data_IF_758724678275
#
_entry.id   IF_758724678275
#
_cell.length_a   1.000
_cell.length_b   1.000
_cell.length_c   1.000
_cell.angle_alpha   90.00
_cell.angle_beta   90.00
_cell.angle_gamma   90.00
#
_symmetry.space_group_name_H-M   'P 1'
#
loop_
_entity.id
_entity.type
_entity.pdbx_description
1 polymer ?
#
# COMPACT_ATOMS: atom_id res chain seq x y z
N UNK A 1 -7.45 -23.26 -14.60
CA UNK A 1 -7.75 -22.07 -15.28
C UNK A 1 -8.71 -21.34 -14.26
N UNK A 2 -9.45 -21.69 -13.16
CA UNK A 2 -9.80 -21.09 -12.30
C UNK A 2 -8.81 -19.93 -12.04
N UNK A 3 -7.92 -20.30 -11.34
CA UNK A 3 -6.77 -18.83 -10.77
C UNK A 3 -7.11 -17.88 -12.30
N UNK A 4 -6.73 -18.33 -13.07
CA UNK A 4 -6.88 -17.44 -13.95
C UNK A 4 -7.77 -16.41 -14.06
N UNK A 5 -8.94 -17.29 -14.57
CA UNK A 5 -9.96 -16.20 -14.37
C UNK A 5 -10.34 -15.20 -13.49
N UNK A 6 -9.56 -15.93 -11.70
CA UNK A 6 -9.90 -14.80 -10.75
C UNK A 6 -8.32 -13.42 -10.93
N UNK A 7 -7.39 -13.80 -11.43
CA UNK A 7 -6.71 -13.23 -11.66
C UNK A 7 -6.73 -12.41 -13.03
N UNK A 8 -7.70 -12.33 -13.76
CA UNK A 8 -8.52 -11.62 -14.52
C UNK A 8 -8.84 -10.84 -14.35
N UNK A 9 -10.13 -11.36 -13.59
CA UNK A 9 -10.90 -10.58 -12.65
C UNK A 9 -10.37 -9.15 -12.33
N UNK A 10 -9.32 -9.36 -11.23
CA UNK A 10 -8.67 -8.59 -10.60
C UNK A 10 -7.95 -7.15 -11.01
N UNK A 11 -7.12 -7.78 -11.71
CA UNK A 11 -6.36 -6.69 -12.57
C UNK A 11 -7.20 -4.93 -12.51
N UNK A 12 -8.20 -5.17 -13.19
CA UNK A 12 -8.74 -3.93 -13.26
C UNK A 12 -8.87 -3.35 -12.17
N UNK A 13 -9.82 -3.96 -11.12
CA UNK A 13 -9.92 -3.25 -10.01
C UNK A 13 -8.29 -2.98 -9.40
N UNK A 14 -6.90 -3.48 -9.35
CA UNK A 14 -6.06 -3.49 -9.09
C UNK A 14 -5.56 -2.25 -9.55
N UNK A 15 -5.27 -2.04 -10.68
CA UNK A 15 -5.15 -0.52 -11.62
C UNK A 15 -6.06 0.44 -11.32
N UNK A 16 -7.20 0.75 -11.09
CA UNK A 16 -7.88 1.81 -10.66
C UNK A 16 -7.94 2.28 -9.11
N UNK A 17 -7.47 1.09 -8.24
CA UNK A 17 -7.61 1.14 -6.74
C UNK A 17 -5.77 2.00 -6.59
N UNK A 18 -4.97 1.68 -7.31
CA UNK A 18 -3.31 1.77 -6.94
C UNK A 18 -3.62 3.14 -7.65
N UNK A 19 -3.97 3.30 -8.88
CA UNK A 19 -4.01 4.45 -9.73
C UNK A 19 -4.51 5.91 -8.97
N UNK A 20 -5.35 5.63 -7.87
CA UNK A 20 -6.27 6.56 -7.43
C UNK A 20 -5.91 6.92 -5.51
N UNK A 21 -4.89 5.82 -5.42
CA UNK A 21 -3.79 5.63 -3.89
C UNK A 21 -3.00 6.91 -4.47
N UNK A 22 -2.32 6.36 -5.28
CA UNK A 22 -0.94 7.41 -6.02
C UNK A 22 -1.29 8.73 -6.29
N UNK A 23 -2.72 8.94 -6.70
CA UNK A 23 -3.42 10.38 -7.20
C UNK A 23 -3.20 10.63 -5.74
N UNK A 24 -4.29 10.61 -4.74
CA UNK A 24 -4.52 10.76 -3.40
C UNK A 24 -3.16 11.25 -2.56
N UNK A 25 -2.20 10.31 -2.64
CA UNK A 25 -1.19 10.62 -2.04
C UNK A 25 0.22 11.68 -2.71
N UNK A 26 -0.38 11.79 -3.80
CA UNK A 26 0.25 13.14 -4.96
C UNK A 26 -0.42 14.47 -4.41
N UNK A 27 -1.78 14.47 -4.26
CA UNK A 27 -2.37 15.80 -3.62
C UNK A 27 -2.33 16.07 -2.46
N UNK A 28 -1.83 15.33 -1.33
CA UNK A 28 -0.93 15.36 0.13
C UNK A 28 0.17 15.58 -0.13
N UNK A 29 0.85 15.66 -1.47
CA UNK A 29 2.23 16.23 -1.48
C UNK A 29 3.35 15.48 -1.28
N UNK A 30 3.11 14.05 -0.66
CA UNK A 30 3.56 13.20 0.10
C UNK A 30 4.14 12.20 -1.54
N UNK A 31 3.97 12.78 -3.19
CA UNK A 31 4.41 11.73 -4.15
C UNK A 31 4.71 13.12 -5.14
N UNK A 32 5.53 12.64 -5.81
CA UNK A 32 5.72 13.70 -6.92
C UNK A 32 4.93 14.31 -7.58
N UNK A 33 4.71 15.92 -8.14
CA UNK A 33 3.90 16.35 -8.32
C UNK A 33 2.94 15.64 -9.87
N UNK A 34 4.10 14.91 -10.25
CA UNK A 34 4.18 14.20 -12.18
C UNK A 34 2.70 13.04 -11.55
N UNK A 35 2.24 12.41 -10.35
CA UNK A 35 1.71 11.82 -10.17
C UNK A 35 0.11 12.10 -10.03
N UNK A 36 -0.21 13.57 -10.08
CA UNK A 36 -1.27 13.91 -10.03
C UNK A 36 -1.56 14.82 -11.41
N UNK A 37 -0.57 14.49 -12.22
CA UNK A 37 -1.23 15.38 -13.57
C UNK A 37 -2.34 13.94 -14.29
N UNK A 38 -3.47 14.45 -14.47
CA UNK A 38 -4.06 13.90 -15.41
C UNK A 38 -4.09 14.07 -16.50
N UNK A 39 -4.62 13.41 -17.92
CA UNK A 39 -4.51 14.07 -18.89
C UNK A 39 -5.78 14.26 -18.91
N UNK A 40 -6.27 15.41 -19.99
CA UNK A 40 -7.46 16.27 -20.37
C UNK A 40 -8.38 15.17 -21.34
N UNK A 41 -7.59 14.27 -22.00
CA UNK A 41 -8.65 13.65 -23.22
C UNK A 41 -9.50 12.15 -22.40
N UNK A 42 -8.89 11.51 -21.06
CA UNK A 42 -8.83 10.50 -20.85
C UNK A 42 -9.53 10.89 -19.00
N UNK A 43 -9.18 12.13 -18.73
CA UNK A 43 -9.64 12.91 -17.25
C UNK A 43 -9.20 11.67 -16.46
N UNK A 44 -7.81 11.08 -16.63
CA UNK A 44 -7.29 10.06 -16.04
C UNK A 44 -6.09 10.19 -16.01
N UNK A 45 -5.31 9.49 -14.27
CA UNK A 45 -3.48 9.80 -14.20
C UNK A 45 -3.06 9.01 -14.90
N UNK A 46 -2.13 9.27 -15.95
CA UNK A 46 -2.13 8.48 -17.03
C UNK A 46 -0.34 7.55 -16.33
N UNK A 47 0.34 8.43 -15.59
CA UNK A 47 1.65 8.17 -15.09
C UNK A 47 1.04 7.16 -14.11
N UNK A 48 0.37 7.37 -13.37
CA UNK A 48 -0.06 6.38 -11.78
C UNK A 48 -0.16 4.76 -12.62
N UNK A 49 -1.01 5.20 -13.51
CA UNK A 49 -1.03 4.03 -14.28
C UNK A 49 -0.36 3.00 -15.18
N UNK A 50 0.53 3.64 -15.93
CA UNK A 50 1.79 3.50 -16.32
C UNK A 50 2.17 2.64 -15.43
N UNK A 51 2.43 3.56 -14.47
CA UNK A 51 3.73 2.70 -13.20
C UNK A 51 3.16 1.40 -12.32
N UNK A 52 1.59 1.85 -12.48
CA UNK A 52 1.33 0.28 -12.09
C UNK A 52 0.90 -0.32 -12.69
N UNK A 53 0.73 -0.28 -13.79
CA UNK A 53 0.79 -1.25 -14.67
C UNK A 53 2.80 -1.99 -15.18
N UNK A 54 3.75 -1.17 -14.91
CA UNK A 54 5.00 -1.89 -15.28
C UNK A 54 4.96 -2.86 -13.98
N UNK A 55 4.30 -2.44 -12.34
CA UNK A 55 4.43 -3.26 -11.70
C UNK A 55 4.05 -4.40 -11.72
N UNK A 56 3.03 -3.90 -12.04
CA UNK A 56 2.16 -5.56 -12.57
C UNK A 56 2.86 -6.60 -13.40
N UNK A 57 3.07 -6.00 -14.05
CA UNK A 57 3.90 -6.79 -15.39
C UNK A 57 5.33 -7.60 -14.61
N UNK A 58 6.14 -6.90 -13.65
CA UNK A 58 6.63 -7.31 -13.06
C UNK A 58 6.86 -8.44 -11.66
N UNK A 59 5.36 -8.51 -11.68
CA UNK A 59 4.97 -9.33 -10.63
C UNK A 59 4.17 -10.62 -11.62
N UNK A 60 3.55 -10.42 -12.68
CA UNK A 60 3.44 -11.50 -13.49
C UNK A 60 4.46 -12.05 -14.25
N UNK A 61 6.33 -11.86 -14.18
CA UNK A 61 7.22 -12.28 -14.71
C UNK A 61 7.35 -13.36 -13.23
N UNK A 62 7.09 -12.56 -12.10
CA UNK A 62 7.46 -13.71 -10.75
C UNK A 62 6.69 -14.74 -10.41
N UNK A 63 5.68 -14.69 -11.04
CA UNK A 63 4.56 -15.91 -10.96
C UNK A 63 4.82 -16.54 -11.96
N UNK A 64 4.86 -15.95 -12.88
CA UNK A 64 5.20 -16.97 -14.19
C UNK A 64 6.70 -17.98 -15.01
N UNK A 65 7.63 -17.37 -14.17
CA UNK A 65 8.53 -17.87 -14.21
C UNK A 65 9.65 -18.02 -15.20
N UNK A 66 9.21 -17.01 -16.10
CA UNK A 66 9.80 -16.97 -17.40
C UNK A 66 11.09 -17.03 -17.32
N UNK A 67 11.53 -17.64 -18.00
CA UNK A 67 12.98 -17.81 -18.21
C UNK A 67 14.00 -17.96 -17.23
N UNK A 68 13.48 -18.53 -15.96
CA UNK A 68 14.14 -18.63 -14.32
C UNK A 68 14.20 -17.85 -13.74
N UNK A 69 13.63 -16.83 -13.46
CA UNK A 69 13.89 -15.14 -13.23
C UNK A 69 12.69 -15.26 -12.06
N UNK A 70 11.57 -16.13 -11.75
CA UNK A 70 10.69 -15.88 -10.93
C UNK A 70 10.98 -16.17 -9.10
N UNK A 71 12.15 -16.30 -9.13
CA UNK A 71 13.21 -17.09 -7.83
C UNK A 71 14.23 -15.70 -7.76
N UNK A 72 14.01 -14.71 -8.44
CA UNK A 72 14.90 -12.89 -8.34
C UNK A 72 13.43 -12.16 -8.24
N UNK A 73 12.81 -12.28 -8.38
CA UNK A 73 11.72 -11.09 -8.47
C UNK A 73 10.20 -11.60 -7.99
N UNK A 74 10.20 -12.83 -6.49
CA UNK A 74 9.80 -13.67 -5.79
C UNK A 74 8.95 -12.34 -4.67
N UNK A 75 10.03 -11.20 -4.41
CA UNK A 75 9.23 -10.08 -3.69
C UNK A 75 8.26 -9.21 -4.43
N UNK A 76 7.87 -9.19 -5.87
CA UNK A 76 7.14 -8.90 -6.48
C UNK A 76 5.68 -9.71 -7.07
N UNK A 77 6.22 -10.57 -6.85
CA UNK A 77 4.72 -12.02 -6.95
C UNK A 77 3.77 -11.94 -5.72
N UNK A 78 2.81 -12.38 -5.89
CA UNK A 78 1.88 -12.90 -4.45
C UNK A 78 2.23 -12.09 -3.37
N UNK A 79 3.01 -13.60 -2.76
CA UNK A 79 3.30 -13.51 -1.54
C UNK A 79 4.03 -12.44 -0.76
N UNK A 80 4.78 -11.79 -1.57
CA UNK A 80 5.25 -10.51 -1.55
C UNK A 80 4.88 -9.36 -1.34
N UNK A 81 3.45 -9.36 -2.20
CA UNK A 81 2.82 -8.64 -2.24
C UNK A 81 1.20 -8.05 -0.96
N UNK A 82 1.25 -9.73 -0.83
CA UNK A 82 0.51 -9.97 0.43
C UNK A 82 0.95 -9.45 1.64
N UNK A 83 2.56 -9.60 2.48
CA UNK A 83 3.30 -8.93 2.97
C UNK A 83 2.71 -7.63 3.05
N UNK A 84 2.80 -7.08 2.20
CA UNK A 84 3.07 -5.53 1.61
C UNK A 84 1.08 -5.26 2.37
N UNK A 85 0.19 -6.06 1.56
CA UNK A 85 -1.01 -5.51 2.24
C UNK A 85 -1.71 -5.96 3.24
N UNK A 86 -1.03 -6.97 3.73
CA UNK A 86 -1.13 -7.64 5.49
C UNK A 86 -0.74 -6.45 6.25
N UNK A 87 0.36 -5.75 6.27
CA UNK A 87 0.89 -5.13 6.79
C UNK A 87 0.29 -3.51 7.03
N UNK A 88 0.04 -3.38 5.75
CA UNK A 88 -0.89 -1.85 5.25
C UNK A 88 -2.04 -1.82 6.15
N UNK A 89 -2.98 -3.31 5.95
CA UNK A 89 -4.40 -3.15 6.65
C UNK A 89 -4.03 -3.27 7.77
N UNK A 90 -3.10 -3.90 8.52
CA UNK A 90 -3.17 -3.87 9.97
C UNK A 90 -2.79 -2.22 10.62
N UNK A 91 -1.87 -1.88 9.58
CA UNK A 91 -2.04 -0.53 10.93
C UNK A 91 -3.25 0.60 10.36
N UNK A 92 -3.83 0.65 9.36
CA UNK A 92 -4.95 0.98 9.07
C UNK A 92 -6.28 0.65 9.83
N UNK A 93 -6.41 -0.30 10.15
CA UNK A 93 -7.29 -1.28 11.05
C UNK A 93 -7.46 -0.60 12.61
N UNK A 94 -5.81 -0.47 12.87
CA UNK A 94 -5.10 -0.10 14.29
C UNK A 94 -5.45 1.38 14.01
N UNK A 95 -5.11 2.16 13.07
CA UNK A 95 -5.59 3.35 12.96
C UNK A 95 -6.84 4.03 12.92
N UNK A 96 -8.14 3.03 12.63
CA UNK A 96 -9.62 2.98 12.37
C UNK A 96 -9.77 2.79 14.26
N UNK A 97 -9.35 1.78 14.59
CA UNK A 97 -9.43 1.59 16.37
C UNK A 97 -9.22 2.85 17.05
N UNK A 98 -7.68 3.33 17.01
CA UNK A 98 -7.31 4.96 17.65
C UNK A 98 -8.35 5.91 17.20
N UNK A 99 -8.48 6.27 16.41
CA UNK A 99 -9.16 7.29 15.71
C UNK A 99 -10.71 7.85 16.50
N UNK A 100 -11.37 6.96 17.08
CA UNK A 100 -12.82 7.15 18.15
C UNK A 100 -11.87 7.79 19.65
N UNK A 101 -10.74 7.56 19.52
CA UNK A 101 -10.16 7.35 21.55
C UNK A 101 -9.25 8.99 20.99
N UNK A 102 -8.52 9.25 20.20
CA UNK A 102 -7.72 10.64 19.75
C UNK A 102 -8.40 11.13 19.16
N UNK A 103 -8.93 11.30 18.40
CA UNK A 103 -10.14 12.32 17.80
C UNK A 103 -11.31 12.22 17.41
N UNK A 104 -12.27 12.56 18.93
CA UNK A 104 -13.65 12.52 18.40
C UNK A 104 -14.25 13.06 18.08
N UNK A 105 -13.63 14.44 18.03
CA UNK A 105 -14.33 15.74 16.82
C UNK A 105 -14.55 15.11 15.38
N UNK A 106 -13.53 14.32 14.97
CA UNK A 106 -13.84 13.78 13.59
C UNK A 106 -14.87 12.69 13.42
N UNK A 107 -14.84 11.33 14.62
CA UNK A 107 -15.81 10.10 14.37
C UNK A 107 -17.24 11.00 15.22
N UNK A 108 -17.37 12.19 15.74
CA UNK A 108 -19.05 12.54 15.94
C UNK A 108 -19.60 13.02 14.27
N UNK A 109 -18.87 13.61 13.50
CA UNK A 109 -19.11 14.32 12.17
C UNK A 109 -19.31 13.31 11.18
N UNK A 110 -18.99 11.67 11.31
CA UNK A 110 -18.99 10.89 10.55
C UNK A 110 -20.92 10.60 10.26
N UNK A 111 -20.68 10.05 8.79
CA UNK A 111 -22.00 10.17 8.49
C UNK A 111 -22.80 8.78 9.34
N UNK A 112 -21.77 7.68 9.37
CA UNK A 112 -22.54 6.14 10.45
C UNK A 112 -21.84 6.54 11.73
N UNK A 113 -23.10 6.38 12.47
CA UNK A 113 -22.85 6.57 14.20
C UNK A 113 -22.38 5.14 14.76
N UNK A 114 -21.55 4.30 14.95
CA UNK A 114 -21.39 3.27 16.10
C UNK A 114 -21.26 3.06 17.30
N UNK A 115 -21.63 2.14 18.24
CA UNK A 115 -20.95 2.78 19.14
C UNK A 115 -19.46 2.55 19.56
N UNK A 116 -18.55 3.74 19.73
CA UNK A 116 -17.28 3.60 20.05
C UNK A 116 -16.70 2.42 20.88
N UNK A 117 -16.88 1.36 21.88
CA UNK A 117 -17.05 0.31 22.08
C UNK A 117 -16.44 -1.21 20.98
N UNK A 118 -17.78 -0.70 20.07
CA UNK A 118 -17.82 -1.45 18.93
C UNK A 118 -16.83 -1.42 17.95
N UNK A 119 -16.80 -0.08 17.69
CA UNK A 119 -15.43 0.60 16.50
C UNK A 119 -14.09 -0.08 17.39
N UNK A 120 -13.87 0.22 18.57
CA UNK A 120 -12.38 -0.27 19.20
C UNK A 120 -12.27 -1.91 19.56
N UNK A 121 -13.55 -2.61 19.95
CA UNK A 121 -13.48 -3.84 19.96
C UNK A 121 -13.17 -4.71 18.57
N UNK A 122 -13.99 -3.90 17.55
CA UNK A 122 -14.04 -4.59 16.04
C UNK A 122 -12.78 -3.84 15.40
N UNK A 123 -12.05 -3.13 15.77
CA UNK A 123 -10.84 -2.71 14.99
C UNK A 123 -9.66 -3.59 16.05
N UNK A 124 -9.58 -3.66 17.52
CA UNK A 124 -8.29 -4.44 18.03
C UNK A 124 -8.65 -5.98 17.48
N UNK A 125 -9.98 -6.82 17.09
CA UNK A 125 -10.56 -7.95 16.88
C UNK A 125 -9.40 -7.99 15.39
N UNK A 126 -9.76 -7.13 14.10
CA UNK A 126 -9.13 -6.91 13.15
C UNK A 126 -7.80 -6.50 12.79
N UNK A 127 -7.24 -5.90 14.08
CA UNK A 127 -5.86 -5.87 14.44
C UNK A 127 -5.00 -7.36 14.57
N UNK A 128 -5.75 -7.92 15.72
CA UNK A 128 -5.56 -9.55 15.77
C UNK A 128 -5.67 -10.36 14.35
N UNK A 129 -6.51 -9.91 13.62
CA UNK A 129 -6.73 -10.58 12.61
C UNK A 129 -5.50 -10.71 11.54
N UNK A 130 -5.03 -9.31 11.77
CA UNK A 130 -4.49 -8.42 10.25
C UNK A 130 -3.28 -9.51 10.73
N UNK A 131 -2.60 -9.21 12.42
CA UNK A 131 -1.27 -9.90 12.76
C UNK A 131 -1.31 -11.08 12.33
N UNK A 132 -1.97 -12.00 12.97
CA UNK A 132 -2.07 -13.23 12.08
C UNK A 132 -2.06 -13.81 10.53
N UNK A 133 -2.63 -13.22 10.15
CA UNK A 133 -2.25 -12.98 8.14
C UNK A 133 -0.90 -12.89 8.28
N UNK A 134 -0.27 -11.81 8.76
CA UNK A 134 1.24 -11.12 8.68
C UNK A 134 2.05 -12.52 9.23
N UNK A 135 1.22 -12.56 10.23
CA UNK A 135 2.21 -13.98 10.89
C UNK A 135 2.97 -15.20 9.71
N UNK A 136 1.73 -15.60 9.49
CA UNK A 136 1.39 -16.87 8.89
C UNK A 136 2.24 -16.36 7.42
N UNK A 137 1.91 -15.27 6.82
CA UNK A 137 2.47 -15.17 5.23
C UNK A 137 4.11 -15.03 5.47
N UNK A 138 4.70 -14.38 6.99
CA UNK A 138 6.09 -14.09 6.95
C UNK A 138 6.92 -15.56 7.63
N UNK A 139 5.92 -16.25 8.28
CA UNK A 139 6.44 -18.26 8.29
C UNK A 139 6.11 -18.82 7.00
N UNK A 140 5.63 -18.46 6.12
CA UNK A 140 5.64 -19.25 5.18
C UNK A 140 6.65 -18.65 3.96
N UNK A 141 7.16 -17.76 4.29
CA UNK A 141 8.38 -16.59 3.18
C UNK A 141 9.79 -16.87 4.27
N UNK A 142 10.04 -17.98 4.22
CA UNK A 142 11.32 -18.47 4.62
C UNK A 142 12.87 -17.64 3.70
N UNK A 143 12.36 -17.25 2.46
CA UNK A 143 13.12 -16.00 1.65
C UNK A 143 13.69 -14.95 1.67
N UNK A 144 13.06 -14.95 3.01
CA UNK A 144 12.83 -12.96 3.63
C UNK A 144 14.01 -12.98 4.56
N UNK A 145 13.79 -14.01 5.38
CA UNK A 145 14.86 -13.99 6.64
C UNK A 145 15.73 -14.91 6.95
N UNK A 146 15.77 -16.09 6.09
CA UNK A 146 16.67 -17.34 5.84
C UNK A 146 16.84 -17.74 4.48
N UNK A 147 17.72 -16.63 3.26
CA UNK A 147 17.79 -17.15 1.96
C UNK A 147 18.28 -18.20 1.86
N UNK A 148 18.19 -19.27 0.93
CA UNK A 148 18.51 -20.36 0.93
C UNK A 148 19.53 -20.38 -0.31
N UNK A 149 18.76 -19.83 -1.33
CA UNK A 149 19.45 -19.79 -2.95
C UNK A 149 20.51 -18.63 -3.00
N UNK A 150 20.53 -18.52 -4.06
CA UNK A 150 20.91 -16.84 -4.81
C UNK A 150 20.03 -16.10 -5.41
N UNK A 151 18.98 -16.92 -5.44
CA UNK A 151 17.67 -16.40 -6.20
C UNK A 151 16.93 -15.85 -4.99
N UNK A 152 16.63 -16.63 -3.96
CA UNK A 152 16.43 -15.89 -2.94
C UNK A 152 16.74 -15.19 -2.18
N UNK A 153 17.94 -15.01 -1.86
CA UNK A 153 18.97 -13.67 -1.83
C UNK A 153 18.70 -12.38 -2.09
N UNK A 154 18.42 -12.67 -3.91
CA UNK A 154 18.04 -11.24 -4.44
C UNK A 154 16.54 -11.12 -4.40
N UNK A 155 15.87 -11.54 -4.14
CA UNK A 155 14.53 -11.50 -3.78
C UNK A 155 14.46 -10.70 -2.43
N UNK A 156 14.91 -11.20 -1.67
CA UNK A 156 15.17 -10.32 -0.16
C UNK A 156 15.85 -9.35 -0.41
N UNK A 157 16.54 -8.87 -1.19
CA UNK A 157 16.95 -7.64 -1.39
C UNK A 157 16.68 -6.92 -1.87
N UNK A 158 15.37 -6.95 -2.69
CA UNK A 158 14.64 -6.49 -3.45
C UNK A 158 13.20 -5.93 -2.69
N UNK A 159 13.20 -7.37 -1.96
CA UNK A 159 12.11 -6.56 -0.83
C UNK A 159 12.72 -5.35 -0.11
N UNK A 160 13.81 -5.72 0.89
CA UNK A 160 13.99 -4.60 1.31
C UNK A 160 14.65 -3.35 0.88
N UNK A 161 15.04 -3.04 0.15
CA UNK A 161 15.39 -2.16 -1.10
C UNK A 161 13.71 -1.45 -1.65
N UNK A 162 12.49 -1.82 -1.86
CA UNK A 162 11.54 -1.49 -1.85
C UNK A 162 10.86 -1.02 -1.13
N UNK A 163 11.17 -1.15 0.64
CA UNK A 163 10.45 -0.92 1.60
C UNK A 163 11.61 0.55 2.06
N UNK A 164 12.98 0.32 1.76
CA UNK A 164 14.14 1.94 1.53
C UNK A 164 13.69 2.76 0.53
N UNK A 165 13.12 2.70 -0.12
CA UNK A 165 13.27 3.38 -1.32
C UNK A 165 11.39 3.79 -0.93
N UNK A 166 10.49 3.27 -0.50
CA UNK A 166 9.17 3.72 -0.36
C UNK A 166 9.65 5.02 1.34
N UNK A 167 10.58 4.89 2.54
CA UNK A 167 11.32 5.24 3.39
C UNK A 167 11.49 6.40 3.11
N UNK A 168 12.51 6.50 2.09
CA UNK A 168 13.42 7.23 1.60
C UNK A 168 12.29 8.78 0.74
N UNK A 169 11.87 8.00 -0.33
CA UNK A 169 10.77 8.84 -0.73
C UNK A 169 9.80 9.72 0.57
N UNK A 170 9.56 9.04 1.45
CA UNK A 170 8.44 9.63 2.20
C UNK A 170 9.39 10.43 3.41
N UNK A 171 10.68 10.22 3.89
CA UNK A 171 11.05 11.44 4.11
C UNK A 171 11.44 12.25 3.66
N UNK A 172 12.25 12.40 2.38
CA UNK A 172 12.37 13.19 1.08
C UNK A 172 11.09 14.01 1.13
N UNK A 173 10.04 13.64 0.76
CA UNK A 173 9.02 14.44 1.06
C UNK A 173 8.57 15.49 2.14
N UNK A 174 8.82 14.87 3.25
CA UNK A 174 8.28 15.68 4.38
C UNK A 174 9.28 16.52 4.69
N UNK A 175 10.39 16.48 4.22
CA UNK A 175 12.07 17.09 4.35
C UNK A 175 11.56 18.43 3.66
N UNK A 176 11.05 17.95 2.71
CA UNK A 176 10.96 19.14 1.13
C UNK A 176 9.73 20.22 1.86
N UNK A 177 8.58 19.37 1.99
CA UNK A 177 7.45 20.03 2.69
C UNK A 177 7.48 20.89 3.62
N UNK A 178 8.25 20.56 4.98
CA UNK A 178 8.53 21.47 5.90
C UNK A 178 9.28 22.32 5.52
N UNK A 179 10.70 22.22 4.41
CA UNK A 179 11.03 23.59 4.10
C UNK A 179 10.55 24.51 3.36
N UNK A 180 9.68 24.21 2.71
CA UNK A 180 8.68 24.76 1.72
C UNK A 180 7.74 25.69 3.12
N UNK A 181 7.58 25.41 4.29
CA UNK A 181 6.68 25.73 5.69
C UNK A 181 5.39 25.29 5.59
N UNK A 182 4.89 24.55 4.54
CA UNK A 182 3.93 23.96 4.54
C UNK A 182 3.87 23.11 5.90
N UNK A 183 3.35 23.69 6.83
CA UNK A 183 2.35 22.55 8.18
C UNK A 183 2.13 21.36 7.58
N UNK A 184 2.48 20.35 6.96
CA UNK A 184 2.14 18.28 6.73
C UNK A 184 1.08 18.34 7.57
N UNK A 185 1.29 19.01 9.07
CA UNK A 185 0.00 18.65 10.40
C UNK A 185 -0.83 19.24 10.21
N UNK A 186 -1.35 20.38 9.42
CA UNK A 186 -2.26 21.39 9.34
C UNK A 186 -3.01 20.39 8.12
N UNK A 187 -2.27 20.21 7.37
CA UNK A 187 -3.32 19.20 6.07
C UNK A 187 -4.19 18.32 6.20
N UNK A 188 -3.55 17.27 7.67
CA UNK A 188 -4.33 16.32 8.09
C UNK A 188 -5.83 16.77 9.32
N UNK A 189 -5.65 17.96 9.53
CA UNK A 189 -6.03 18.70 10.81
C UNK A 189 -7.56 19.45 10.25
N UNK A 190 -7.80 19.45 8.51
CA UNK A 190 -9.15 20.31 7.86
C UNK A 190 -9.66 19.19 6.79
N UNK A 191 -10.85 17.74 6.92
CA UNK A 191 -11.39 17.86 5.97
C UNK A 191 -12.07 19.17 5.22
N UNK A 192 -11.38 18.97 3.96
CA UNK A 192 -11.99 19.88 2.87
C UNK A 192 -13.21 20.03 3.20
N UNK A 193 -13.97 21.43 3.65
CA UNK A 193 -15.21 21.65 3.61
C UNK A 193 -15.87 21.54 2.39
N UNK A 194 -16.51 20.61 2.15
CA UNK A 194 -17.29 20.65 0.78
C UNK A 194 -18.01 21.45 0.07
#
# INVERSE_FOLDING_TARGET
MAAVLWLANDIPPFLLVASRTFFAMAFDRMMPESFAYVSEKYHSPVWSIIITAVAGILGCIAESNVGGLGTYTAFAGVVGTDIFDAFFLTLFVLSCALLPLERREIYERAAVRHSIGTVVSLGFIATLCGGFCLYTFLRESPWIFHPASVGDLSSAIGFFLCIIIGLLLYIYHIYKNTTRGVDVRTLYLSIPPE
#
